data_IF_308724641948
#
_entry.id   IF_308724641948
#
_cell.length_a   1.000
_cell.length_b   1.000
_cell.length_c   1.000
_cell.angle_alpha   90.00
_cell.angle_beta   90.00
_cell.angle_gamma   90.00
#
_symmetry.space_group_name_H-M   'P 1'
#
loop_
_entity.id
_entity.type
_entity.pdbx_description
1 polymer ?
#
# COMPACT_ATOMS: atom_id res chain seq x y z
N UNK A 1 -2.58 13.46 24.67
CA UNK A 1 -4.11 13.83 24.44
C UNK A 1 -4.13 13.76 22.64
N UNK A 2 -5.26 12.47 22.26
CA UNK A 2 -5.71 12.56 20.68
C UNK A 2 -5.99 13.98 19.69
N UNK A 3 -5.48 14.16 19.21
CA UNK A 3 -5.57 15.23 18.43
C UNK A 3 -6.84 15.09 17.61
N UNK A 4 -8.27 15.47 18.00
CA UNK A 4 -9.54 15.12 16.68
C UNK A 4 -9.17 16.31 15.75
N UNK A 5 -8.64 15.15 14.75
CA UNK A 5 -8.69 15.61 13.35
C UNK A 5 -9.38 14.37 12.77
N UNK A 6 -10.05 15.06 11.84
CA UNK A 6 -11.14 14.51 10.41
C UNK A 6 -9.94 13.69 9.90
N UNK A 7 -10.46 12.64 9.64
CA UNK A 7 -9.87 11.32 8.81
C UNK A 7 -9.20 12.32 7.82
N UNK A 8 -7.85 11.84 7.36
CA UNK A 8 -7.36 12.35 5.90
C UNK A 8 -8.51 12.30 4.88
N UNK A 9 -9.05 11.26 5.00
CA UNK A 9 -9.41 10.69 3.50
C UNK A 9 -10.77 11.34 3.35
N UNK A 10 -11.15 12.51 4.59
CA UNK A 10 -12.85 12.76 4.02
C UNK A 10 -12.49 14.50 3.96
N UNK A 11 -11.08 14.95 3.86
CA UNK A 11 -10.54 16.89 3.70
C UNK A 11 -10.66 16.77 2.12
N UNK A 12 -10.76 15.49 1.31
CA UNK A 12 -10.09 15.52 -0.08
C UNK A 12 -9.42 14.88 -0.78
N UNK A 13 -9.35 14.77 -2.28
CA UNK A 13 -8.56 13.73 -2.20
C UNK A 13 -6.72 13.90 -2.04
N UNK A 14 -6.18 12.70 -2.01
CA UNK A 14 -5.24 12.31 -1.78
C UNK A 14 -3.60 13.32 -1.91
N UNK A 15 -4.15 13.10 -3.69
CA UNK A 15 -3.78 14.61 -3.99
C UNK A 15 -3.38 15.93 -3.70
N UNK A 16 -4.04 16.70 -2.87
CA UNK A 16 -4.78 17.79 -2.68
C UNK A 16 -4.67 17.63 -0.91
N UNK A 17 -4.68 16.59 -0.55
CA UNK A 17 -4.67 16.09 1.02
C UNK A 17 -3.09 16.48 1.98
N UNK A 18 -1.68 15.68 0.74
CA UNK A 18 -0.58 16.09 0.92
C UNK A 18 0.27 16.92 0.18
N UNK A 19 -0.37 18.28 0.55
CA UNK A 19 0.71 19.16 -0.08
C UNK A 19 1.92 19.49 0.70
N UNK A 20 2.90 20.10 0.34
CA UNK A 20 4.33 20.69 0.75
C UNK A 20 4.77 20.69 2.06
N UNK A 21 3.49 20.72 2.85
CA UNK A 21 3.68 21.45 4.19
C UNK A 21 3.21 20.43 5.21
N UNK A 22 2.36 19.59 4.86
CA UNK A 22 1.72 18.17 5.27
C UNK A 22 2.56 17.26 5.08
N UNK A 23 3.10 16.86 3.95
CA UNK A 23 4.51 16.03 3.49
C UNK A 23 5.54 16.11 4.04
N UNK A 24 5.74 17.17 4.85
CA UNK A 24 6.98 17.15 5.27
C UNK A 24 6.80 17.38 7.03
N UNK A 25 5.49 17.66 7.48
CA UNK A 25 5.31 17.14 8.76
C UNK A 25 5.30 15.69 9.49
N UNK A 26 4.60 14.94 7.87
CA UNK A 26 4.18 13.36 8.15
C UNK A 26 5.76 13.12 8.46
N UNK A 27 6.64 13.52 7.65
CA UNK A 27 7.84 12.76 7.63
C UNK A 27 8.92 12.78 8.37
N UNK A 28 9.07 14.21 9.50
CA UNK A 28 9.54 14.45 10.33
C UNK A 28 9.23 13.97 11.77
N UNK A 29 7.92 13.22 11.57
CA UNK A 29 7.48 13.19 13.38
C UNK A 29 7.86 11.99 13.50
N UNK A 30 8.63 11.78 14.39
CA UNK A 30 9.39 10.64 14.73
C UNK A 30 8.27 9.19 14.92
N UNK A 31 7.13 9.98 15.88
CA UNK A 31 6.15 8.59 16.46
C UNK A 31 5.51 8.17 15.11
N UNK A 32 5.55 9.06 13.83
CA UNK A 32 5.00 8.38 12.31
C UNK A 32 6.33 7.59 11.72
N UNK A 33 7.17 8.00 11.72
CA UNK A 33 8.46 7.04 11.12
C UNK A 33 8.39 5.67 11.93
N UNK A 34 8.04 5.48 13.19
CA UNK A 34 8.21 4.19 13.84
C UNK A 34 7.00 4.00 13.53
N UNK A 35 5.65 3.99 13.58
CA UNK A 35 4.82 3.19 13.39
C UNK A 35 4.90 2.49 12.12
N UNK A 36 5.08 3.32 10.73
CA UNK A 36 5.42 3.11 9.76
C UNK A 36 6.64 2.03 9.44
N UNK A 37 7.67 2.21 10.46
CA UNK A 37 8.57 1.39 10.21
C UNK A 37 8.15 -0.19 10.49
N UNK A 38 7.72 -0.05 11.96
CA UNK A 38 6.90 -1.21 12.44
C UNK A 38 5.95 -1.92 11.12
N UNK A 39 5.16 -1.27 10.92
CA UNK A 39 4.02 -1.71 10.07
C UNK A 39 4.70 -2.40 8.53
N UNK A 40 5.54 -1.75 8.14
CA UNK A 40 6.50 -2.42 7.25
C UNK A 40 7.50 -3.10 7.78
N UNK A 41 7.94 -3.56 8.53
CA UNK A 41 8.73 -4.50 8.82
C UNK A 41 7.31 -6.01 9.06
N UNK A 42 6.72 -5.77 9.50
CA UNK A 42 4.84 -6.54 9.63
C UNK A 42 4.72 -7.11 8.51
N UNK A 43 4.64 -6.07 7.04
CA UNK A 43 4.34 -6.37 5.57
C UNK A 43 5.45 -7.10 5.38
N UNK A 44 6.41 -6.78 5.32
CA UNK A 44 7.77 -7.64 4.54
C UNK A 44 7.48 -9.10 5.31
N UNK A 45 7.55 -9.02 7.06
CA UNK A 45 7.31 -10.38 7.40
C UNK A 45 6.31 -11.58 6.96
N UNK A 46 5.15 -11.28 6.44
CA UNK A 46 3.78 -11.28 6.32
C UNK A 46 4.08 -11.87 4.60
N UNK A 47 5.01 -11.41 3.99
CA UNK A 47 5.21 -11.65 2.26
C UNK A 47 5.57 -13.00 2.23
N UNK A 48 6.82 -13.29 3.22
CA UNK A 48 7.35 -14.46 3.36
C UNK A 48 8.47 -15.04 2.20
N UNK A 49 9.38 -13.69 1.56
CA UNK A 49 10.58 -13.64 0.78
C UNK A 49 10.96 -14.95 1.36
N UNK A 50 11.77 -15.43 0.33
CA UNK A 50 13.25 -16.66 0.46
C UNK A 50 14.47 -15.59 0.79
N UNK A 51 14.76 -16.02 2.02
CA UNK A 51 15.87 -15.72 2.87
C UNK A 51 17.46 -15.56 1.87
N UNK A 52 17.35 -16.37 1.05
CA UNK A 52 18.53 -16.94 0.02
C UNK A 52 18.83 -16.09 -1.12
N UNK A 53 18.07 -15.28 -1.36
CA UNK A 53 18.23 -13.83 -2.78
C UNK A 53 17.81 -12.60 -1.98
N UNK A 54 17.80 -11.66 -2.65
CA UNK A 54 17.29 -10.32 -2.76
C UNK A 54 15.74 -10.43 -3.74
N UNK A 55 15.25 -9.78 -3.04
CA UNK A 55 13.74 -9.48 -4.10
C UNK A 55 13.18 -8.22 -4.82
N UNK A 56 12.39 -8.50 -5.99
CA UNK A 56 12.18 -7.03 -5.81
C UNK A 56 10.85 -6.89 -5.65
N UNK A 57 10.35 -5.75 -5.07
CA UNK A 57 9.04 -5.50 -4.56
C UNK A 57 8.62 -4.29 -5.54
N UNK A 58 6.80 -3.92 -5.01
CA UNK A 58 6.26 -3.03 -5.40
C UNK A 58 6.07 -2.36 -4.30
N UNK A 59 6.19 -1.15 -3.70
CA UNK A 59 5.63 -0.70 -3.07
C UNK A 59 4.39 0.11 -3.21
N UNK A 60 3.36 0.08 -3.25
CA UNK A 60 1.98 1.17 -3.91
C UNK A 60 1.61 1.99 -2.57
N UNK A 61 1.63 3.38 -3.02
CA UNK A 61 1.45 4.56 -1.97
C UNK A 61 2.41 5.05 -1.13
N UNK A 62 3.64 4.65 -1.88
CA UNK A 62 5.31 4.78 -0.82
C UNK A 62 5.36 6.43 -0.32
N UNK A 63 4.78 7.26 -0.82
CA UNK A 63 4.52 8.51 0.04
C UNK A 63 5.98 8.84 -0.01
N UNK A 64 6.56 9.52 1.00
CA UNK A 64 7.78 9.63 1.63
C UNK A 64 8.88 8.71 1.29
N UNK A 65 8.56 7.54 0.70
CA UNK A 65 9.63 6.09 0.84
C UNK A 65 9.79 5.77 2.26
N UNK A 66 9.08 5.83 3.31
CA UNK A 66 9.49 5.40 4.27
C UNK A 66 8.98 3.39 4.52
N UNK A 67 8.44 3.16 3.96
CA UNK A 67 8.06 1.72 3.57
C UNK A 67 9.16 1.25 2.86
N UNK A 68 9.62 1.85 1.83
CA UNK A 68 10.75 2.02 0.85
C UNK A 68 11.90 1.41 1.37
N UNK A 69 12.53 2.30 2.25
CA UNK A 69 13.50 2.54 3.38
C UNK A 69 13.99 0.98 4.04
N UNK A 70 12.74 0.36 4.66
CA UNK A 70 12.72 -0.92 5.46
C UNK A 70 12.91 -1.96 4.47
N UNK A 71 12.36 -1.56 3.16
CA UNK A 71 12.92 -2.79 2.02
C UNK A 71 13.98 -2.74 1.69
N UNK A 72 14.83 -1.66 1.74
CA UNK A 72 16.23 -1.46 1.13
C UNK A 72 17.38 -1.71 2.52
N UNK A 73 16.99 -1.56 3.45
CA UNK A 73 17.26 -2.37 4.88
C UNK A 73 17.04 -4.04 5.20
N UNK A 74 16.15 -4.22 4.57
CA UNK A 74 16.43 -6.11 4.33
C UNK A 74 16.97 -6.56 2.93
N UNK A 75 18.01 -5.90 2.40
CA UNK A 75 18.28 -5.95 1.14
C UNK A 75 17.57 -6.39 0.15
N UNK A 76 16.41 -5.89 0.01
CA UNK A 76 15.96 -5.98 -1.46
C UNK A 76 15.37 -4.88 -2.03
N UNK A 77 15.29 -4.61 -3.46
CA UNK A 77 14.99 -3.72 -4.71
C UNK A 77 13.43 -3.76 -4.56
N UNK A 78 13.29 -2.39 -5.22
CA UNK A 78 12.01 -2.16 -4.92
C UNK A 78 11.78 -0.54 -5.75
N UNK A 79 10.86 -0.82 -6.37
CA UNK A 79 9.85 0.50 -7.25
C UNK A 79 8.61 1.20 -6.52
N UNK A 80 8.39 2.38 -6.07
CA UNK A 80 7.33 3.28 -5.29
C UNK A 80 6.75 3.76 -6.10
N UNK A 81 5.42 3.94 -5.81
CA UNK A 81 4.46 4.61 -6.93
C UNK A 81 3.62 5.10 -5.68
N UNK A 82 3.10 6.41 -6.32
CA UNK A 82 2.46 7.52 -5.30
C UNK A 82 1.60 8.58 -6.58
N UNK A 83 0.37 8.86 -5.85
CA UNK A 83 -0.29 9.84 -7.01
C UNK A 83 0.07 11.42 -6.25
N UNK A 84 0.93 11.59 -4.97
CA UNK A 84 1.17 12.89 -4.60
C UNK A 84 2.65 13.09 -4.94
N UNK A 85 2.54 13.99 -6.02
CA UNK A 85 3.90 14.94 -6.13
C UNK A 85 4.74 15.19 -4.71
N UNK A 86 4.37 16.12 -4.17
CA UNK A 86 5.01 16.42 -3.03
C UNK A 86 5.30 14.86 -1.68
N UNK A 87 4.40 14.37 -2.01
CA UNK A 87 5.13 12.81 -1.26
C UNK A 87 6.47 12.17 -1.64
N UNK A 88 6.53 12.33 -3.18
CA UNK A 88 7.65 11.56 -3.97
C UNK A 88 8.96 13.06 -3.95
N UNK A 89 8.31 14.43 -3.96
CA UNK A 89 9.65 14.85 -3.72
C UNK A 89 10.66 15.00 -2.59
N UNK A 90 9.37 14.78 -1.42
CA UNK A 90 9.95 14.43 -0.18
C UNK A 90 11.03 12.91 0.12
N UNK A 91 10.78 12.35 -0.72
CA UNK A 91 11.05 10.55 -1.23
C UNK A 91 12.56 11.09 -1.78
N UNK A 92 12.88 11.91 -2.75
CA UNK A 92 13.81 12.19 -3.49
C UNK A 92 14.66 13.46 -2.74
N UNK A 93 13.97 14.27 -1.86
CA UNK A 93 15.04 14.86 -1.31
C UNK A 93 16.22 13.99 0.00
N UNK A 94 15.23 12.88 0.38
CA UNK A 94 15.68 11.67 1.66
C UNK A 94 16.40 10.89 0.84
N UNK A 95 16.80 11.11 -0.28
CA UNK A 95 17.59 10.03 -1.25
C UNK A 95 17.01 8.34 -1.05
N UNK A 96 16.22 8.20 -1.35
CA UNK A 96 15.74 6.66 -1.39
C UNK A 96 16.54 6.14 -2.20
N UNK A 97 16.44 4.49 -1.73
CA UNK A 97 17.65 3.75 -3.24
C UNK A 97 16.78 3.14 -3.92
N UNK A 98 14.90 3.23 -4.14
CA UNK A 98 14.25 2.80 -4.93
C UNK A 98 13.44 3.97 -5.66
N UNK A 99 13.54 2.92 -7.50
CA UNK A 99 12.40 4.24 -7.96
C UNK A 99 11.23 4.78 -7.94
N UNK A 100 11.14 5.88 -8.64
CA UNK A 100 9.88 6.50 -7.89
C UNK A 100 9.24 7.01 -8.80
N UNK A 101 7.67 7.04 -8.76
CA UNK A 101 6.69 6.72 -9.98
C UNK A 101 5.65 7.84 -9.73
N UNK A 102 5.30 8.66 -10.03
CA UNK A 102 4.05 8.97 -10.44
C UNK A 102 2.61 9.07 -10.85
N UNK A 103 2.56 8.03 -9.67
CA UNK A 103 0.88 7.39 -10.62
C UNK A 103 -0.24 7.13 -9.54
N UNK A 104 -1.32 6.77 -10.39
CA UNK A 104 -3.02 6.82 -9.65
C UNK A 104 -2.92 5.58 -9.68
N UNK A 105 -2.80 4.50 -8.58
CA UNK A 105 -3.11 2.77 -8.78
C UNK A 105 -4.19 2.65 -8.80
N UNK A 106 -5.50 3.48 -8.72
CA UNK A 106 -6.85 2.93 -9.42
C UNK A 106 -6.40 2.84 -10.70
N UNK A 107 -6.21 3.73 -11.51
CA UNK A 107 -5.87 3.62 -13.30
C UNK A 107 -5.23 1.71 -13.51
N UNK A 108 -4.12 1.53 -12.34
CA UNK A 108 -3.64 -0.21 -12.38
C UNK A 108 -2.04 0.28 -12.43
N UNK A 109 -1.48 -1.16 -12.43
CA UNK A 109 0.00 -1.03 -12.11
C UNK A 109 0.59 -1.30 -13.66
N UNK A 110 1.25 -0.33 -13.95
CA UNK A 110 1.62 -0.21 -15.60
C UNK A 110 2.76 -0.36 -15.37
N UNK A 111 3.27 -2.03 -15.45
CA UNK A 111 4.06 -3.39 -15.05
C UNK A 111 3.79 -4.24 -16.13
N UNK A 112 5.01 -4.83 -16.53
CA UNK A 112 4.71 -6.14 -17.22
C UNK A 112 4.56 -7.24 -16.64
N UNK A 113 3.73 -8.36 -17.08
CA UNK A 113 3.26 -9.73 -16.59
C UNK A 113 4.72 -10.29 -15.45
N UNK A 114 4.76 -10.72 -14.49
CA UNK A 114 5.81 -11.20 -13.38
C UNK A 114 6.45 -10.34 -12.80
N UNK A 115 6.48 -9.15 -13.02
CA UNK A 115 7.53 -8.28 -12.59
C UNK A 115 8.50 -8.40 -11.25
N UNK A 116 7.46 -8.70 -10.20
CA UNK A 116 7.19 -8.32 -8.97
C UNK A 116 7.45 -9.83 -8.44
N UNK A 117 8.58 -10.01 -7.46
CA UNK A 117 8.54 -11.06 -6.52
C UNK A 117 7.41 -10.71 -5.33
N UNK A 118 7.06 -9.32 -4.71
CA UNK A 118 6.24 -9.20 -4.07
C UNK A 118 5.56 -7.74 -4.10
N UNK A 119 4.72 -7.31 -3.17
CA UNK A 119 4.18 -5.88 -2.94
C UNK A 119 3.14 -5.80 -1.80
N UNK A 120 4.24 -4.90 -1.71
CA UNK A 120 3.65 -3.95 -0.22
C UNK A 120 2.59 -2.98 -0.13
N UNK A 121 1.87 -2.58 0.48
CA UNK A 121 1.50 -1.17 0.50
C UNK A 121 0.52 -0.76 1.85
N UNK A 122 1.06 0.35 2.30
CA UNK A 122 1.12 0.69 3.73
C UNK A 122 -0.11 2.11 3.48
N UNK A 123 -0.87 1.89 4.55
CA UNK A 123 -1.83 3.44 4.77
C UNK A 123 -2.63 3.57 3.11
N UNK A 124 -2.71 2.45 2.31
CA UNK A 124 -2.84 3.98 0.86
C UNK A 124 -4.15 3.24 0.31
N UNK A 125 -4.19 1.90 0.30
CA UNK A 125 -5.50 1.55 -0.43
C UNK A 125 -6.90 1.93 -0.08
N UNK A 126 -6.89 2.09 1.21
CA UNK A 126 -8.49 2.80 1.68
C UNK A 126 -9.05 4.06 0.53
N UNK A 127 -7.81 4.74 0.11
CA UNK A 127 -7.67 5.78 -0.52
C UNK A 127 -8.80 5.49 -2.23
N UNK A 128 -8.99 4.04 -2.87
CA UNK A 128 -9.44 3.83 -3.60
C UNK A 128 -11.13 3.42 -3.36
N UNK A 129 -11.44 3.52 -2.04
CA UNK A 129 -12.38 3.34 -1.54
C UNK A 129 -13.58 4.89 -1.88
N UNK A 130 -12.87 5.91 -1.88
CA UNK A 130 -13.06 6.99 -2.17
C UNK A 130 -13.59 7.39 -3.36
N UNK A 131 -14.95 8.19 -3.96
CA UNK A 131 -14.96 8.80 -5.02
C UNK A 131 -14.89 10.32 -5.36
N UNK A 132 -13.90 10.69 -5.07
CA UNK A 132 -13.80 12.24 -5.05
C UNK A 132 -13.81 12.59 -6.49
N UNK A 133 -13.57 12.03 -7.59
CA UNK A 133 -14.31 12.87 -8.90
C UNK A 133 -15.39 11.86 -9.16
N UNK A 134 -16.22 12.47 -9.98
CA UNK A 134 -17.59 12.24 -10.46
C UNK A 134 -17.56 10.98 -11.07
N UNK A 135 -16.15 10.16 -12.15
CA UNK A 135 -15.85 9.25 -12.77
C UNK A 135 -15.67 8.39 -12.18
N UNK A 136 -15.31 8.81 -10.95
CA UNK A 136 -14.74 7.23 -9.81
C UNK A 136 -15.81 6.63 -9.33
N UNK A 137 -15.47 4.85 -9.65
CA UNK A 137 -16.33 4.27 -9.20
C UNK A 137 -15.21 3.02 -8.22
N UNK A 138 -15.49 3.10 -7.18
CA UNK A 138 -14.70 3.04 -6.11
C UNK A 138 -14.57 0.99 -6.35
N UNK A 139 -16.20 0.12 -6.98
CA UNK A 139 -15.57 -1.19 -7.35
C UNK A 139 -15.18 -1.10 -8.88
N UNK A 140 -14.40 -0.27 -9.81
CA UNK A 140 -14.03 -0.48 -10.72
C UNK A 140 -12.64 -0.04 -10.69
N UNK A 141 -12.02 0.74 -10.18
CA UNK A 141 -10.65 1.21 -9.44
C UNK A 141 -10.14 0.09 -8.72
N UNK A 142 -10.63 -0.40 -7.79
CA UNK A 142 -10.35 -1.52 -6.69
C UNK A 142 -10.05 -2.70 -7.81
N UNK A 143 -11.33 -3.08 -8.76
CA UNK A 143 -10.66 -4.06 -9.56
C UNK A 143 -9.75 -3.60 -10.71
N UNK A 144 -9.53 -2.66 -10.86
CA UNK A 144 -8.01 -2.38 -12.19
C UNK A 144 -7.08 -2.20 -11.74
N UNK A 145 -6.93 -2.27 -10.27
CA UNK A 145 -6.15 -2.04 -9.19
C UNK A 145 -5.56 -3.52 -8.96
N UNK A 146 -6.62 -4.43 -8.51
CA UNK A 146 -6.37 -5.77 -8.24
C UNK A 146 -5.74 -6.91 -9.36
N UNK A 147 -6.76 -6.77 -10.64
CA UNK A 147 -6.45 -6.69 -11.92
C UNK A 147 -4.76 -7.04 -12.62
N UNK A 148 -4.58 -5.87 -12.40
CA UNK A 148 -2.93 -5.57 -13.31
C UNK A 148 -2.24 -5.70 -12.26
N UNK A 149 -2.34 -5.65 -10.66
CA UNK A 149 -1.34 -5.81 -9.48
C UNK A 149 -1.30 -7.46 -9.51
N UNK A 150 -2.46 -8.23 -9.79
CA UNK A 150 -2.20 -9.42 -10.33
C UNK A 150 -1.64 -10.41 -11.27
N UNK A 151 -1.47 -9.73 -12.08
CA UNK A 151 -0.78 -9.81 -13.56
C UNK A 151 0.80 -9.09 -13.17
N UNK A 152 0.93 -8.01 -12.42
CA UNK A 152 2.83 -7.45 -12.25
C UNK A 152 3.04 -8.20 -11.47
N UNK A 153 2.35 -9.06 -10.72
CA UNK A 153 3.24 -9.91 -9.94
C UNK A 153 3.45 -11.45 -10.66
N UNK A 154 4.80 -11.72 -10.22
CA UNK A 154 5.45 -13.09 -10.40
C UNK A 154 4.74 -14.22 -9.65
N UNK A 155 4.55 -15.39 -10.33
CA UNK A 155 3.44 -16.35 -9.67
C UNK A 155 3.57 -16.83 -8.63
N UNK A 156 2.87 -17.06 -8.19
CA UNK A 156 2.98 -17.53 -6.44
C UNK A 156 3.26 -16.67 -5.36
N UNK A 157 3.90 -15.39 -5.98
CA UNK A 157 3.86 -14.20 -5.05
C UNK A 157 2.50 -13.38 -4.06
N UNK A 158 3.34 -12.66 -3.33
CA UNK A 158 2.30 -12.42 -1.86
C UNK A 158 2.05 -10.79 -2.34
N UNK A 159 1.20 -9.73 -1.74
CA UNK A 159 0.93 -8.72 -1.50
C UNK A 159 0.58 -8.47 -0.42
N UNK A 160 0.69 -7.47 0.29
CA UNK A 160 0.70 -7.27 1.59
C UNK A 160 -0.28 -5.76 2.04
N UNK A 161 -1.16 -5.85 2.41
CA UNK A 161 -1.76 -4.40 1.86
C UNK A 161 -2.16 -3.98 3.20
N UNK A 162 -1.61 -2.93 4.29
CA UNK A 162 -2.06 -2.42 5.37
C UNK A 162 -2.72 -1.41 5.02
N UNK A 163 -4.35 -1.62 5.81
CA UNK A 163 -5.72 -0.25 5.42
C UNK A 163 -6.00 -0.17 6.77
N UNK A 164 -6.66 1.18 6.84
CA UNK A 164 -8.05 1.57 7.50
C UNK A 164 -9.14 1.32 7.07
N UNK A 165 -9.58 0.19 7.10
CA UNK A 165 -11.10 0.45 6.83
C UNK A 165 -12.05 1.57 7.50
N UNK A 166 -13.02 1.81 7.14
CA UNK A 166 -14.41 2.85 7.43
C UNK A 166 -14.93 1.91 8.28
N UNK A 167 -15.24 1.33 7.54
CA UNK A 167 -16.68 -0.28 7.76
C UNK A 167 -16.47 -1.54 7.30
N UNK A 168 -17.21 -2.21 7.60
CA UNK A 168 -17.13 -3.80 7.23
C UNK A 168 -17.63 -3.69 5.43
N UNK A 169 -18.42 -2.61 5.15
CA UNK A 169 -18.98 -2.93 3.96
C UNK A 169 -17.54 -2.07 2.69
N UNK A 170 -16.78 -1.49 3.40
CA UNK A 170 -15.43 -1.10 2.59
C UNK A 170 -14.45 -2.10 2.59
N UNK A 171 -14.44 -2.77 3.90
CA UNK A 171 -13.48 -4.18 4.34
C UNK A 171 -13.66 -5.73 3.17
N UNK A 172 -15.37 -5.57 3.37
CA UNK A 172 -15.69 -6.40 2.19
C UNK A 172 -15.36 -5.99 0.55
N UNK A 173 -15.80 -5.03 0.38
CA UNK A 173 -15.69 -4.40 -1.40
C UNK A 173 -14.11 -5.15 -1.72
N UNK A 174 -13.49 -4.31 -1.02
CA UNK A 174 -11.68 -4.71 -1.03
C UNK A 174 -11.51 -6.18 -1.00
N UNK A 175 -12.33 -6.43 0.22
CA UNK A 175 -12.01 -8.00 -0.22
C UNK A 175 -12.52 -9.14 -1.63
N UNK A 176 -13.97 -8.61 -1.70
CA UNK A 176 -14.70 -9.31 -2.89
C UNK A 176 -13.86 -8.77 -4.56
N UNK A 177 -13.52 -7.50 -4.55
CA UNK A 177 -12.62 -6.71 -5.57
C UNK A 177 -11.21 -7.84 -5.94
N UNK A 178 -10.26 -8.06 -4.86
CA UNK A 178 -9.10 -8.97 -5.04
C UNK A 178 -9.67 -10.36 -5.12
N UNK A 179 -10.36 -11.01 -4.78
CA UNK A 179 -10.74 -12.17 -4.53
C UNK A 179 -11.06 -12.62 -6.11
N UNK A 180 -11.94 -11.55 -6.80
CA UNK A 180 -12.17 -11.34 -8.23
C UNK A 180 -11.43 -11.33 -9.40
N UNK A 181 -10.33 -10.60 -8.99
CA UNK A 181 -9.16 -10.61 -9.65
C UNK A 181 -8.31 -12.08 -9.79
N UNK A 182 -8.27 -12.81 -8.61
CA UNK A 182 -7.79 -13.93 -8.60
C UNK A 182 -7.04 -14.13 -7.58
N UNK A 183 -6.72 -13.36 -6.56
CA UNK A 183 -6.48 -13.47 -5.53
C UNK A 183 -6.96 -14.90 -4.10
N UNK A 184 -6.17 -15.27 -3.20
CA UNK A 184 -6.93 -16.22 -2.67
C UNK A 184 -5.85 -15.63 -0.86
N UNK A 185 -6.63 -15.42 -0.19
CA UNK A 185 -5.98 -14.81 1.07
C UNK A 185 -6.78 -14.46 2.22
N UNK A 186 -6.42 -13.60 3.18
CA UNK A 186 -7.35 -13.89 4.75
C UNK A 186 -6.75 -12.27 4.89
N UNK A 187 -7.31 -12.16 6.09
CA UNK A 187 -7.44 -10.75 6.65
C UNK A 187 -6.53 -11.16 8.29
N UNK A 188 -5.64 -10.61 8.64
CA UNK A 188 -4.35 -10.38 9.53
C UNK A 188 -5.19 -9.08 10.39
N UNK A 189 -5.75 -9.02 11.33
CA UNK A 189 -5.64 -7.98 12.74
C UNK A 189 -4.80 -8.22 13.37
N UNK A 190 -4.11 -7.15 13.29
CA UNK A 190 -3.10 -7.36 14.95
C UNK A 190 -3.56 -6.34 16.04
N UNK A 191 -3.48 -6.68 17.40
CA UNK A 191 -4.26 -6.27 18.13
C UNK A 191 -5.85 -6.06 18.43
N UNK A 192 -6.57 -7.31 18.09
CA UNK A 192 -8.07 -7.41 18.00
C UNK A 192 -8.61 -6.62 19.02
N UNK A 193 -8.42 -6.53 20.27
CA UNK A 193 -8.77 -6.03 21.06
C UNK A 193 -8.05 -4.72 21.51
N UNK A 194 -7.35 -3.99 20.91
CA UNK A 194 -7.33 -2.60 20.86
C UNK A 194 -7.64 -1.57 20.30
N UNK A 195 -9.02 -0.79 20.65
CA UNK A 195 -9.54 0.33 19.72
C UNK A 195 -8.70 1.26 19.37
N UNK A 196 -7.81 1.38 19.59
CA UNK A 196 -6.99 2.60 19.37
C UNK A 196 -6.07 2.00 19.02
N UNK A 197 -5.29 0.75 18.73
CA UNK A 197 -4.12 0.28 18.50
C UNK A 197 -4.24 -0.68 17.06
N UNK A 198 -5.37 -0.86 17.15
CA UNK A 198 -5.87 -2.20 15.91
C UNK A 198 -4.98 -2.01 14.70
N UNK A 199 -4.46 -2.79 13.95
CA UNK A 199 -3.96 -2.33 13.16
C UNK A 199 -4.17 -3.74 11.50
N UNK A 200 -5.05 -3.62 10.67
CA UNK A 200 -5.82 -4.28 10.10
C UNK A 200 -4.79 -4.46 8.78
N UNK A 201 -3.95 -5.74 8.29
CA UNK A 201 -3.40 -6.02 7.17
C UNK A 201 -4.16 -7.13 7.01
N UNK A 202 -3.79 -6.86 5.27
CA UNK A 202 -4.81 -7.67 3.83
C UNK A 202 -3.49 -8.64 3.46
N UNK A 203 -3.44 -9.72 3.90
CA UNK A 203 -2.45 -10.99 3.00
C UNK A 203 -2.95 -11.43 1.58
N UNK A 204 -2.66 -11.08 0.69
CA UNK A 204 -3.35 -11.48 -0.77
C UNK A 204 -2.12 -12.32 -1.05
N UNK A 205 -2.43 -13.87 -2.07
CA UNK A 205 -1.69 -14.64 -2.64
C UNK A 205 -2.42 -14.96 -3.53
N UNK A 206 -1.74 -14.77 -5.16
CA UNK A 206 -2.13 -15.43 -5.82
C UNK A 206 -2.48 -16.98 -6.18
N UNK A 207 -3.94 -17.36 -6.61
CA UNK A 207 -3.95 -18.97 -6.84
C UNK A 207 -3.12 -19.52 -7.48
N UNK A 208 -2.90 -20.56 -6.77
CA UNK A 208 -2.09 -21.38 -7.53
C UNK A 208 -2.88 -22.23 -8.94
N UNK A 209 -2.79 -21.55 -9.99
CA UNK A 209 -3.55 -22.76 -11.15
C UNK A 209 -3.02 -24.00 -10.57
N UNK A 210 -3.54 -25.09 -10.82
CA UNK A 210 -2.97 -26.11 -11.10
C UNK A 210 -3.12 -26.90 -12.17
N UNK A 211 -2.21 -27.22 -12.86
CA UNK A 211 -1.67 -27.26 -14.46
C UNK A 211 -2.29 -28.72 -14.60
#
# INVERSE_FOLDING_TARGET
>A
MAACGKRPEHRGPPELFYDEAEARKYTHNSRMIEIQSQMSERAVELLGLPDDRPCFLLDVGCGSGLSGDYVSEEGHCWVGMDISPAMLDVAMEREVEGDLMLADMGQGIPFRPGTFDGCISISAIQWLCNADKKTHSPPKRLYRFFSTLYTALARGARAVLQLYPENSQQLELITTQAMKAGFTGGMVVDYPNSTKAKNRCRTARQRRRSR
#
